data_IF_468954187830
#
_entry.id   IF_468954187830
#
_cell.length_a   1.000
_cell.length_b   1.000
_cell.length_c   1.000
_cell.angle_alpha   90.00
_cell.angle_beta   90.00
_cell.angle_gamma   90.00
#
_symmetry.space_group_name_H-M   'P 1'
#
loop_
_entity.id
_entity.type
_entity.pdbx_description
1 polymer ?
#
# COMPACT_ATOMS: atom_id res chain seq x y z
N UNK A 1 52.97 34.15 20.26
CA UNK A 1 53.33 33.68 18.91
C UNK A 1 52.18 32.80 18.96
N UNK A 2 50.92 33.84 17.68
CA UNK A 2 49.44 33.16 17.37
C UNK A 2 49.79 32.68 16.29
N UNK A 3 49.49 31.06 16.03
CA UNK A 3 49.59 30.47 14.98
C UNK A 3 48.24 29.98 14.50
N UNK A 4 47.63 31.04 13.83
CA UNK A 4 46.20 30.32 12.96
C UNK A 4 46.70 29.88 11.76
N UNK A 5 45.85 28.44 12.44
CA UNK A 5 45.47 27.56 11.03
C UNK A 5 44.29 27.41 10.46
N UNK A 6 44.07 27.99 9.48
CA UNK A 6 43.18 28.05 8.34
C UNK A 6 43.09 26.31 7.70
N UNK A 7 41.50 26.08 8.22
CA UNK A 7 40.92 24.73 7.53
C UNK A 7 40.52 24.80 6.37
N UNK A 8 41.12 24.23 5.22
CA UNK A 8 40.62 24.24 4.01
C UNK A 8 39.68 23.43 3.73
N UNK A 9 38.17 23.63 3.70
CA UNK A 9 36.96 22.31 3.15
C UNK A 9 36.77 22.22 2.22
N UNK A 10 37.15 20.84 1.17
CA UNK A 10 37.21 20.58 0.30
C UNK A 10 35.82 19.98 0.24
N UNK A 11 34.87 20.81 -0.50
CA UNK A 11 33.52 20.80 -1.32
C UNK A 11 33.89 20.00 -2.71
N UNK A 12 33.84 18.34 -2.20
CA UNK A 12 33.17 17.02 -3.34
C UNK A 12 31.79 17.50 -3.78
N UNK A 13 32.15 18.06 -4.91
CA UNK A 13 30.74 17.92 -5.68
C UNK A 13 30.27 16.46 -6.03
N UNK A 14 29.40 15.74 -5.78
CA UNK A 14 29.46 14.39 -6.63
C UNK A 14 28.56 14.88 -7.50
N UNK A 15 28.94 14.52 -8.84
CA UNK A 15 27.99 14.91 -9.89
C UNK A 15 26.91 13.42 -9.89
N UNK A 16 25.64 13.34 -9.44
CA UNK A 16 24.31 12.52 -10.08
C UNK A 16 24.13 12.87 -11.35
N UNK A 17 24.94 11.85 -11.97
CA UNK A 17 23.65 11.66 -13.56
C UNK A 17 22.96 10.67 -13.13
N UNK A 18 21.61 12.10 -13.86
CA UNK A 18 20.67 11.47 -14.41
C UNK A 18 20.65 10.90 -15.35
N UNK A 19 20.73 9.76 -15.77
CA UNK A 19 19.61 8.95 -17.24
C UNK A 19 18.24 8.91 -17.47
N UNK A 20 18.20 9.59 -18.08
CA UNK A 20 16.50 9.93 -18.30
C UNK A 20 16.06 8.57 -18.92
N UNK A 21 15.22 7.39 -18.16
CA UNK A 21 14.69 6.16 -18.91
C UNK A 21 13.54 7.18 -19.65
N UNK A 22 12.72 6.64 -20.58
CA UNK A 22 11.77 6.94 -21.25
C UNK A 22 10.49 6.50 -20.35
N UNK A 23 10.18 7.72 -19.69
CA UNK A 23 8.75 7.55 -18.85
C UNK A 23 7.62 7.48 -20.21
N UNK A 24 7.29 6.51 -20.94
CA UNK A 24 5.79 6.83 -21.88
C UNK A 24 4.73 6.95 -20.36
N UNK A 25 5.04 8.04 -20.74
CA UNK A 25 3.55 8.24 -20.12
C UNK A 25 2.54 8.68 -21.27
N UNK A 26 1.66 7.89 -21.31
CA UNK A 26 0.14 7.76 -22.31
C UNK A 26 -0.36 8.95 -22.27
N UNK A 27 -0.43 10.17 -22.49
CA UNK A 27 -1.57 10.63 -22.50
C UNK A 27 -2.49 10.25 -23.25
N UNK A 28 -3.68 10.27 -22.88
CA UNK A 28 -4.82 10.10 -23.68
C UNK A 28 -5.22 11.13 -24.32
N UNK A 29 -5.35 10.95 -25.49
CA UNK A 29 -6.04 11.73 -25.88
C UNK A 29 -7.63 12.60 -26.36
N UNK A 30 -8.11 13.39 -26.36
CA UNK A 30 -9.67 13.20 -26.05
C UNK A 30 -10.52 12.12 -27.32
N UNK A 31 -11.14 10.77 -27.04
CA UNK A 31 -12.00 10.67 -28.26
C UNK A 31 -11.11 8.99 -28.65
N UNK A 32 -10.04 8.11 -28.30
CA UNK A 32 -10.05 6.78 -28.34
C UNK A 32 -9.95 6.06 -26.91
N UNK A 33 -10.76 5.23 -27.36
CA UNK A 33 -11.11 4.55 -26.31
C UNK A 33 -9.77 3.89 -25.82
N UNK A 34 -9.17 3.93 -24.64
CA UNK A 34 -7.73 3.65 -23.84
C UNK A 34 -7.44 2.18 -23.71
N UNK A 35 -6.81 1.63 -24.50
CA UNK A 35 -6.25 0.57 -24.36
C UNK A 35 -6.17 0.16 -23.08
N UNK A 36 -7.11 -1.12 -22.65
CA UNK A 36 -7.16 -1.76 -21.47
C UNK A 36 -5.41 -1.87 -20.57
N UNK A 37 -5.82 -1.14 -19.34
CA UNK A 37 -4.19 -1.41 -18.32
C UNK A 37 -4.72 -2.55 -17.53
N UNK A 38 -3.74 -3.40 -17.12
CA UNK A 38 -3.35 -4.29 -15.86
C UNK A 38 -2.44 -4.07 -14.94
N UNK A 39 -2.97 -3.59 -13.84
CA UNK A 39 -2.32 -3.82 -12.56
C UNK A 39 -1.30 -5.18 -13.13
N UNK A 40 0.37 -4.84 -12.57
CA UNK A 40 1.03 -6.12 -12.17
C UNK A 40 2.27 -5.81 -11.64
N UNK A 41 2.64 -6.79 -10.94
CA UNK A 41 3.78 -6.17 -9.72
C UNK A 41 4.78 -7.57 -9.72
N UNK A 42 6.32 -7.34 -9.88
CA UNK A 42 7.18 -8.33 -10.23
C UNK A 42 7.10 -8.96 -9.14
N UNK A 43 6.60 -10.36 -8.98
CA UNK A 43 6.99 -11.18 -7.48
C UNK A 43 7.12 -12.88 -8.64
N UNK A 44 7.74 -13.81 -7.64
CA UNK A 44 8.21 -14.85 -7.99
C UNK A 44 8.30 -15.67 -6.97
N UNK A 45 7.00 -15.82 -6.20
CA UNK A 45 7.00 -16.48 -4.39
C UNK A 45 7.76 -17.79 -5.08
N UNK A 46 7.79 -18.88 -5.75
CA UNK A 46 8.56 -19.92 -5.81
C UNK A 46 9.82 -19.53 -5.74
N UNK A 47 10.46 -19.05 -6.07
CA UNK A 47 11.98 -18.14 -6.28
C UNK A 47 12.73 -19.13 -4.69
N UNK A 48 13.60 -20.01 -4.96
CA UNK A 48 14.25 -20.85 -4.08
C UNK A 48 15.13 -19.47 -2.88
N UNK A 49 14.98 -19.94 -1.41
CA UNK A 49 15.64 -19.43 -0.59
C UNK A 49 15.72 -20.28 0.66
N UNK A 50 15.92 -21.52 0.21
CA UNK A 50 16.54 -22.28 1.02
C UNK A 50 17.59 -22.03 1.81
N UNK A 51 18.54 -21.48 1.01
CA UNK A 51 20.25 -20.92 1.38
C UNK A 51 19.50 -19.84 2.40
N UNK A 52 18.65 -19.00 1.81
CA UNK A 52 18.47 -17.42 2.75
C UNK A 52 17.99 -18.47 4.35
N UNK A 53 17.06 -19.01 4.14
CA UNK A 53 16.23 -19.93 5.61
C UNK A 53 17.98 -20.48 6.34
N UNK A 54 18.19 -21.68 5.83
CA UNK A 54 19.56 -22.05 6.76
C UNK A 54 20.62 -21.34 6.80
N UNK A 55 20.99 -19.85 6.21
CA UNK A 55 21.50 -18.74 7.34
C UNK A 55 21.14 -17.87 8.12
N UNK A 56 20.01 -17.97 8.22
CA UNK A 56 19.05 -17.17 8.89
C UNK A 56 19.31 -17.31 10.58
N UNK A 57 19.65 -15.80 11.18
CA UNK A 57 19.71 -15.55 12.67
C UNK A 57 19.46 -14.08 12.90
N UNK A 58 19.07 -13.95 13.94
CA UNK A 58 18.77 -12.96 14.92
C UNK A 58 19.80 -11.50 14.49
N UNK A 59 20.97 -11.86 14.03
CA UNK A 59 21.78 -10.84 13.75
C UNK A 59 22.00 -10.57 12.42
N UNK A 60 21.34 -11.14 11.65
CA UNK A 60 21.11 -10.89 10.25
C UNK A 60 19.97 -10.77 9.18
N UNK A 61 18.84 -10.64 10.20
CA UNK A 61 17.53 -10.61 10.02
C UNK A 61 17.13 -10.38 8.63
N UNK A 62 17.50 -8.30 8.77
CA UNK A 62 17.63 -7.19 7.71
C UNK A 62 18.40 -7.93 6.12
N UNK A 63 19.51 -8.55 6.37
CA UNK A 63 20.00 -8.98 5.18
C UNK A 63 19.43 -9.80 4.20
N UNK A 64 18.47 -11.13 5.54
CA UNK A 64 17.85 -12.04 5.49
C UNK A 64 16.72 -11.48 4.46
N UNK A 65 15.89 -10.54 5.08
CA UNK A 65 15.15 -9.96 4.42
C UNK A 65 15.28 -9.26 3.07
N UNK A 66 15.84 -8.71 2.78
CA UNK A 66 16.19 -7.96 1.61
C UNK A 66 16.86 -8.79 0.59
N UNK A 67 17.41 -10.17 0.80
CA UNK A 67 17.71 -10.98 0.15
C UNK A 67 16.81 -12.08 -0.35
N UNK A 68 15.78 -12.21 0.61
CA UNK A 68 14.51 -13.00 0.30
C UNK A 68 13.75 -12.28 -0.81
N UNK A 69 13.10 -10.91 -0.19
CA UNK A 69 12.53 -9.92 -1.10
C UNK A 69 12.79 -9.48 -2.55
N UNK A 70 14.48 -9.11 -2.75
CA UNK A 70 14.77 -9.72 -3.84
C UNK A 70 14.41 -10.58 -4.58
N UNK A 71 14.43 -11.57 -4.22
CA UNK A 71 14.31 -12.72 -4.97
C UNK A 71 12.70 -12.99 -5.43
N UNK A 72 12.50 -12.82 -4.23
CA UNK A 72 10.72 -13.18 -4.55
C UNK A 72 9.97 -11.70 -4.70
N UNK A 73 9.59 -10.95 -4.10
CA UNK A 73 9.09 -9.63 -4.24
C UNK A 73 9.75 -8.21 -4.27
N UNK A 74 10.47 -7.52 -5.42
CA UNK A 74 11.26 -6.52 -5.54
C UNK A 74 11.04 -5.49 -4.87
N UNK A 75 9.60 -4.75 -5.00
CA UNK A 75 9.11 -4.03 -4.33
C UNK A 75 9.12 -3.84 -2.49
N UNK A 76 8.88 -5.21 -2.44
CA UNK A 76 9.05 -5.25 -0.50
C UNK A 76 10.96 -5.49 -0.19
N UNK A 77 11.64 -5.32 -0.97
CA UNK A 77 13.23 -4.94 -1.03
C UNK A 77 13.77 -3.59 -1.50
N UNK A 78 12.72 -2.81 -1.98
CA UNK A 78 12.99 -1.47 -1.94
C UNK A 78 12.74 -0.74 -1.03
N UNK A 79 11.54 -1.51 -0.21
CA UNK A 79 10.89 -0.94 1.45
C UNK A 79 11.91 -1.22 2.23
N UNK A 80 12.43 -2.43 2.42
CA UNK A 80 13.69 -2.82 3.43
C UNK A 80 14.93 -2.02 3.20
N UNK A 81 15.07 -1.87 2.05
CA UNK A 81 16.33 -1.20 1.78
C UNK A 81 15.92 0.67 2.59
N UNK A 82 15.00 0.88 2.02
CA UNK A 82 14.89 2.56 2.33
C UNK A 82 15.34 2.51 3.43
N UNK A 83 14.17 1.59 4.33
CA UNK A 83 14.25 1.61 6.25
C UNK A 83 14.97 0.66 6.83
N UNK A 84 16.05 0.52 6.07
CA UNK A 84 16.86 -0.77 7.03
C UNK A 84 17.41 0.03 8.21
N UNK A 85 17.57 1.05 8.16
CA UNK A 85 18.02 1.54 9.67
C UNK A 85 16.98 2.43 10.92
N UNK A 86 15.79 1.99 10.11
CA UNK A 86 14.86 2.49 11.23
C UNK A 86 14.82 1.69 12.34
N UNK A 87 14.42 2.09 13.63
CA UNK A 87 15.10 1.40 14.90
C UNK A 87 13.02 0.96 15.17
N UNK A 88 12.24 0.96 14.55
CA UNK A 88 10.84 0.24 14.58
C UNK A 88 10.92 -1.12 13.70
N UNK A 89 11.46 -1.30 13.31
CA UNK A 89 11.43 -2.95 12.87
C UNK A 89 11.41 -3.61 14.44
N UNK A 90 12.59 -3.59 15.28
CA UNK A 90 12.77 -3.73 16.33
C UNK A 90 11.23 -4.50 16.98
N UNK A 91 10.61 -3.77 17.32
CA UNK A 91 9.11 -3.53 17.53
C UNK A 91 8.38 -5.11 17.11
N UNK A 92 8.34 -5.30 15.80
CA UNK A 92 7.81 -6.17 14.79
C UNK A 92 8.22 -6.97 14.56
N UNK A 93 9.81 -7.43 14.47
CA UNK A 93 10.45 -8.41 14.08
C UNK A 93 10.31 -9.37 14.80
N UNK A 94 10.16 -10.55 14.32
CA UNK A 94 10.33 -11.72 15.33
C UNK A 94 11.50 -12.68 14.62
N UNK A 95 12.58 -12.38 15.62
CA UNK A 95 13.76 -13.11 15.18
C UNK A 95 14.10 -14.42 15.80
N UNK A 96 12.82 -15.01 16.66
CA UNK A 96 13.40 -16.13 16.90
C UNK A 96 13.53 -17.97 16.52
N UNK A 97 12.60 -17.46 14.59
CA UNK A 97 12.85 -18.87 13.68
C UNK A 97 12.70 -17.83 12.58
N UNK A 98 13.24 -18.46 11.39
CA UNK A 98 12.26 -18.06 9.90
C UNK A 98 11.08 -17.94 9.99
N UNK A 99 10.10 -19.07 10.36
CA UNK A 99 8.79 -19.23 10.17
C UNK A 99 8.17 -18.05 10.93
N UNK A 100 8.96 -17.43 12.53
CA UNK A 100 8.45 -16.66 13.20
C UNK A 100 8.50 -15.22 12.10
N UNK A 101 9.46 -15.50 11.98
CA UNK A 101 10.16 -14.04 10.61
C UNK A 101 9.11 -13.42 9.98
N UNK A 102 9.44 -15.00 9.14
CA UNK A 102 7.95 -14.63 7.76
C UNK A 102 6.74 -14.17 8.30
N UNK A 103 6.55 -14.79 9.16
CA UNK A 103 4.76 -14.53 9.63
C UNK A 103 5.04 -13.01 10.59
N UNK A 104 6.27 -12.82 11.13
CA UNK A 104 5.89 -11.28 11.10
C UNK A 104 6.07 -10.49 10.46
N UNK A 105 6.08 -10.10 9.13
CA UNK A 105 6.40 -9.61 8.05
C UNK A 105 5.56 -8.96 7.29
N UNK A 106 4.19 -9.46 8.00
CA UNK A 106 2.70 -8.48 7.89
C UNK A 106 2.62 -7.57 8.53
N UNK A 107 2.83 -7.32 9.73
CA UNK A 107 3.13 -6.17 10.63
C UNK A 107 4.24 -5.27 10.14
N UNK A 108 5.44 -6.09 10.33
CA UNK A 108 6.52 -5.37 9.62
C UNK A 108 6.39 -4.41 8.76
N UNK A 109 6.28 -4.75 7.55
CA UNK A 109 6.42 -4.48 6.49
C UNK A 109 5.13 -3.19 6.51
N UNK A 110 4.12 -3.32 6.99
CA UNK A 110 2.57 -2.67 7.24
C UNK A 110 3.41 -1.40 8.03
N UNK A 111 3.81 -1.43 9.48
CA UNK A 111 3.97 -0.44 10.09
C UNK A 111 5.29 0.72 9.26
N UNK A 112 6.25 -0.45 8.77
CA UNK A 112 7.52 0.66 7.95
C UNK A 112 7.14 1.06 6.83
N UNK A 113 5.94 0.99 5.90
CA UNK A 113 5.28 1.91 5.11
C UNK A 113 4.78 3.12 5.68
N UNK A 114 4.24 3.02 6.70
CA UNK A 114 3.72 4.03 7.25
C UNK A 114 4.67 4.99 7.63
N UNK A 115 6.10 4.39 8.46
CA UNK A 115 6.92 4.97 8.43
C UNK A 115 7.54 5.63 7.79
N UNK A 116 7.39 4.95 6.15
CA UNK A 116 7.83 5.72 4.94
C UNK A 116 7.10 7.02 4.12
N UNK A 117 5.77 6.16 4.06
CA UNK A 117 4.94 7.14 3.74
C UNK A 117 4.57 8.77 4.35
N UNK A 118 5.07 8.31 5.92
CA UNK A 118 4.60 9.74 6.60
C UNK A 118 5.32 10.72 7.34
N UNK A 119 6.93 10.02 6.60
CA UNK A 119 7.95 10.96 6.90
C UNK A 119 7.99 12.15 7.01
N UNK A 120 7.69 13.07 7.43
CA UNK A 120 7.92 14.39 7.14
C UNK A 120 8.75 15.44 6.03
N UNK A 121 9.51 14.76 6.04
CA UNK A 121 10.43 15.03 4.39
C UNK A 121 9.91 14.74 3.43
N UNK A 122 9.24 13.85 3.32
CA UNK A 122 8.42 13.41 1.69
C UNK A 122 6.89 14.09 1.96
N UNK A 123 6.11 14.25 3.24
CA UNK A 123 4.74 14.18 3.40
C UNK A 123 4.45 15.38 4.33
N UNK A 124 3.38 15.50 3.90
CA UNK A 124 2.87 15.67 5.05
C UNK A 124 1.31 16.06 5.76
N UNK A 125 1.13 15.89 7.07
CA UNK A 125 -0.37 14.83 7.48
C UNK A 125 -1.81 15.28 6.40
N UNK A 126 -1.78 16.58 6.22
CA UNK A 126 -2.98 17.12 5.78
C UNK A 126 -3.23 17.72 4.41
N UNK A 127 -1.88 17.78 3.64
CA UNK A 127 -2.00 17.88 2.60
C UNK A 127 -1.80 16.59 1.46
N UNK A 128 -0.29 16.15 1.80
CA UNK A 128 -0.05 14.83 0.77
C UNK A 128 0.37 13.73 1.70
N UNK A 129 0.27 12.31 0.63
CA UNK A 129 0.55 11.52 0.87
C UNK A 129 1.83 10.53 -0.01
N UNK A 130 2.82 10.44 -0.11
CA UNK A 130 3.67 9.66 -0.42
C UNK A 130 3.68 8.23 -0.17
N UNK A 131 3.19 7.65 -1.89
CA UNK A 131 2.56 6.00 -1.67
C UNK A 131 3.98 5.70 -2.28
N UNK A 132 3.95 3.78 -1.84
CA UNK A 132 4.99 2.76 -2.77
C UNK A 132 4.19 2.65 -3.66
N UNK A 133 3.64 3.15 -4.96
CA UNK A 133 2.69 2.74 -5.88
C UNK A 133 3.36 2.37 -7.61
N UNK A 134 2.71 2.32 -8.05
CA UNK A 134 2.80 1.41 -9.75
C UNK A 134 3.58 0.52 -10.08
N UNK A 135 3.24 -0.07 -11.14
CA UNK A 135 4.21 -1.31 -11.61
C UNK A 135 5.86 -1.15 -12.04
N UNK A 136 6.36 0.19 -11.95
CA UNK A 136 7.42 0.89 -11.66
C UNK A 136 7.70 0.54 -10.45
N UNK A 137 7.52 0.53 -9.57
CA UNK A 137 7.75 0.57 -8.22
C UNK A 137 8.34 2.44 -7.77
N UNK A 138 7.37 2.86 -8.28
CA UNK A 138 8.02 4.34 -8.12
C UNK A 138 6.96 4.80 -6.79
N UNK A 139 7.60 5.47 -5.72
CA UNK A 139 6.49 6.34 -5.09
C UNK A 139 6.00 7.90 -5.54
N UNK A 140 5.22 8.24 -5.50
CA UNK A 140 4.14 9.35 -6.04
C UNK A 140 3.91 10.26 -4.31
N UNK A 141 4.32 11.21 -4.47
CA UNK A 141 3.36 12.68 -3.31
C UNK A 141 2.08 12.82 -3.81
N UNK A 142 1.10 13.27 -3.68
CA UNK A 142 -0.26 13.61 -4.22
C UNK A 142 -0.94 14.58 -3.33
N UNK A 143 -1.48 15.73 -3.57
CA UNK A 143 -2.53 16.18 -2.79
C UNK A 143 -3.42 15.41 -2.52
N UNK A 144 -3.96 16.13 -1.00
CA UNK A 144 -5.21 15.73 -0.56
C UNK A 144 -6.05 16.35 -0.50
N UNK A 145 -5.99 18.10 -0.26
CA UNK A 145 -6.73 19.01 -0.02
C UNK A 145 -7.66 18.99 1.27
N UNK A 146 -6.93 18.24 2.05
CA UNK A 146 -8.13 18.19 4.04
C UNK A 146 -8.69 17.08 3.73
N UNK A 147 -9.96 17.71 3.56
CA UNK A 147 -11.13 16.33 3.53
C UNK A 147 -11.75 16.17 5.19
N UNK A 148 -12.61 15.49 5.73
CA UNK A 148 -13.60 15.37 6.50
C UNK A 148 -12.52 13.83 7.02
N UNK A 149 -13.83 14.24 8.64
CA UNK A 149 -13.10 12.05 9.44
C UNK A 149 -13.68 11.36 8.95
N UNK A 150 -12.54 10.09 8.91
CA UNK A 150 -12.85 9.09 8.16
C UNK A 150 -14.28 8.16 9.38
N UNK A 151 -14.64 8.58 10.26
CA UNK A 151 -15.97 8.33 10.82
C UNK A 151 -16.71 8.26 9.96
N UNK A 152 -17.19 9.13 8.96
CA UNK A 152 -18.62 9.52 8.67
C UNK A 152 -18.83 8.89 7.80
N UNK A 153 -17.96 7.45 7.59
CA UNK A 153 -18.34 6.37 6.78
C UNK A 153 -19.27 5.74 7.20
N UNK A 154 -19.24 5.32 8.71
CA UNK A 154 -19.83 4.55 9.39
C UNK A 154 -21.41 4.46 9.02
N UNK A 155 -22.02 5.20 8.64
CA UNK A 155 -23.48 5.07 8.49
C UNK A 155 -23.72 3.91 7.27
N UNK A 156 -22.71 3.89 6.26
CA UNK A 156 -22.76 3.28 4.94
C UNK A 156 -22.29 1.47 5.42
N UNK A 157 -21.65 1.15 6.48
CA UNK A 157 -21.12 0.22 6.79
C UNK A 157 -22.37 -0.47 7.77
N UNK A 158 -23.45 -1.20 6.67
CA UNK A 158 -24.44 -2.06 7.43
C UNK A 158 -24.38 -3.50 7.80
N UNK A 159 -23.01 -3.92 7.04
CA UNK A 159 -23.04 -5.18 7.63
C UNK A 159 -21.83 -5.42 8.76
N UNK A 160 -21.44 -6.84 9.68
CA UNK A 160 -20.16 -6.74 10.59
C UNK A 160 -19.00 -7.60 10.00
N UNK A 161 -19.03 -7.77 8.84
CA UNK A 161 -17.71 -8.41 8.49
C UNK A 161 -16.07 -7.69 8.84
N UNK A 162 -16.27 -6.48 8.59
CA UNK A 162 -15.41 -5.68 9.49
C UNK A 162 -15.35 -4.67 11.01
N UNK A 163 -16.32 -5.61 11.73
CA UNK A 163 -16.53 -4.93 12.91
C UNK A 163 -15.53 -5.06 13.57
N UNK A 164 -14.29 -5.57 13.82
CA UNK A 164 -13.28 -5.53 14.70
C UNK A 164 -12.60 -4.41 14.22
N UNK A 165 -12.33 -4.22 13.28
CA UNK A 165 -11.69 -3.33 12.15
C UNK A 165 -12.08 -1.74 12.10
N UNK A 166 -13.59 -1.74 11.97
CA UNK A 166 -14.45 -0.71 12.44
C UNK A 166 -13.61 -0.11 13.52
N UNK A 167 -14.01 -1.00 14.62
CA UNK A 167 -13.19 -0.48 15.98
C UNK A 167 -12.40 0.54 16.22
N UNK A 168 -11.23 0.06 15.45
CA UNK A 168 -10.27 0.57 15.52
C UNK A 168 -9.86 1.93 14.90
N UNK A 169 -10.41 1.68 13.37
CA UNK A 169 -10.30 2.43 12.36
C UNK A 169 -10.89 4.12 12.53
N UNK A 170 -12.53 3.45 12.76
CA UNK A 170 -13.27 4.47 12.80
C UNK A 170 -14.03 5.19 13.53
N UNK A 171 -14.53 3.76 14.97
CA UNK A 171 -15.10 4.04 15.93
C UNK A 171 -13.88 4.59 16.97
N UNK A 172 -12.79 4.43 17.16
CA UNK A 172 -11.99 4.86 18.45
C UNK A 172 -12.22 6.87 17.49
N UNK A 173 -11.91 7.12 18.84
CA UNK A 173 -11.61 8.86 18.94
C UNK A 173 -10.54 9.34 17.96
N UNK A 174 -9.29 9.28 18.33
CA UNK A 174 -8.52 9.43 17.13
C UNK A 174 -8.13 8.65 16.16
N UNK A 175 -8.42 7.60 16.09
CA UNK A 175 -8.07 6.96 14.70
C UNK A 175 -9.53 7.58 13.42
N UNK A 176 -10.34 7.50 14.05
CA UNK A 176 -11.83 7.91 13.36
C UNK A 176 -11.47 9.32 13.18
N UNK A 177 -11.04 10.39 13.47
CA UNK A 177 -11.10 11.65 13.18
C UNK A 177 -9.89 11.54 11.92
N UNK A 178 -8.93 10.68 11.51
CA UNK A 178 -8.49 10.94 10.35
C UNK A 178 -8.98 11.18 9.38
N UNK A 179 -8.16 12.09 7.66
CA UNK A 179 -9.18 11.93 6.68
C UNK A 179 -8.51 11.38 5.32
N UNK A 180 -8.67 11.81 4.41
CA UNK A 180 -7.99 10.68 3.30
C UNK A 180 -7.33 10.23 3.49
N UNK A 181 -5.68 11.44 4.16
CA UNK A 181 -4.37 10.89 4.41
C UNK A 181 -4.37 9.37 5.46
N UNK A 182 -5.05 9.54 6.04
CA UNK A 182 -5.27 8.28 7.11
C UNK A 182 -6.00 6.75 6.59
N UNK A 183 -6.62 7.63 5.63
CA UNK A 183 -7.10 5.86 4.45
C UNK A 183 -6.33 5.45 3.97
N UNK A 184 -5.98 6.54 3.33
CA UNK A 184 -4.58 5.85 1.98
C UNK A 184 -3.43 5.24 2.56
N UNK A 185 -2.68 5.61 3.63
CA UNK A 185 -2.22 5.23 4.71
C UNK A 185 -2.17 4.19 4.86
N UNK A 186 -3.51 3.78 5.45
CA UNK A 186 -3.63 2.61 6.16
C UNK A 186 -4.08 1.28 4.78
N UNK A 187 -4.10 1.87 3.59
CA UNK A 187 -4.77 1.07 2.67
C UNK A 187 -3.44 0.88 1.92
N UNK A 188 -2.50 1.64 1.83
CA UNK A 188 -0.65 1.46 1.04
C UNK A 188 -0.07 0.45 1.89
N UNK A 189 0.01 0.96 3.27
CA UNK A 189 0.62 -0.04 4.30
C UNK A 189 -0.41 -1.40 4.22
N UNK A 190 -1.48 -1.86 4.08
CA UNK A 190 -2.10 -2.96 3.99
C UNK A 190 -1.74 -3.87 2.70
N UNK A 191 -1.43 -3.12 1.56
CA UNK A 191 -1.42 -3.35 0.24
C UNK A 191 0.68 -3.94 0.38
N UNK A 192 1.29 -3.19 1.55
CA UNK A 192 2.56 -3.68 1.71
C UNK A 192 2.71 -4.86 2.46
N UNK A 193 1.64 -5.39 3.54
CA UNK A 193 1.69 -6.19 4.29
C UNK A 193 1.25 -7.44 3.81
N UNK A 194 0.29 -7.27 2.85
CA UNK A 194 -0.21 -8.46 1.95
C UNK A 194 0.61 -9.35 1.06
N UNK A 195 1.47 -8.82 0.23
CA UNK A 195 2.15 -9.14 -0.66
C UNK A 195 3.22 -9.76 0.32
N UNK A 196 3.56 -8.70 1.51
CA UNK A 196 5.18 -9.49 2.07
C UNK A 196 4.91 -11.08 2.46
N UNK A 197 3.95 -11.32 2.78
CA UNK A 197 3.22 -12.33 3.75
C UNK A 197 2.43 -13.69 2.34
N UNK A 198 2.08 -13.29 1.15
CA UNK A 198 1.79 -14.05 0.09
C UNK A 198 2.73 -14.54 -0.74
N UNK A 199 4.16 -14.05 -0.79
CA UNK A 199 5.55 -14.73 -1.28
C UNK A 199 6.38 -15.52 -0.74
N UNK A 200 5.93 -15.62 0.26
CA UNK A 200 6.61 -16.29 2.15
C UNK A 200 5.42 -17.38 2.40
N UNK A 201 4.02 -17.32 1.58
CA UNK A 201 3.01 -18.62 2.43
C UNK A 201 3.44 -20.11 3.00
N UNK A 202 4.43 -20.50 2.49
CA UNK A 202 4.74 -21.99 2.73
C UNK A 202 5.24 -21.98 4.27
N UNK A 203 6.04 -21.04 4.60
CA UNK A 203 6.29 -20.45 6.24
C UNK A 203 5.46 -20.30 7.29
N UNK A 204 4.22 -19.41 6.15
CA UNK A 204 3.11 -18.77 7.53
C UNK A 204 2.06 -20.17 7.54
N UNK A 205 1.97 -20.00 9.60
CA UNK A 205 1.16 -21.00 10.09
C UNK A 205 0.10 -20.46 10.16
N UNK A 206 -0.36 -19.44 10.05
CA UNK A 206 -1.53 -18.94 10.12
C UNK A 206 -1.79 -17.69 11.29
N UNK A 207 -1.10 -17.57 12.04
CA UNK A 207 -0.99 -16.74 13.47
C UNK A 207 -1.01 -15.65 13.60
N UNK A 208 0.41 -14.88 12.92
CA UNK A 208 0.70 -13.57 12.75
C UNK A 208 0.60 -12.96 11.43
N UNK A 209 -0.06 -14.03 10.30
CA UNK A 209 -0.68 -13.04 9.25
C UNK A 209 -1.73 -13.30 8.55
N UNK A 210 -2.42 -13.57 9.74
CA UNK A 210 -4.17 -14.35 9.47
C UNK A 210 -4.89 -13.45 8.97
N UNK A 211 -5.00 -11.73 9.06
CA UNK A 211 -5.60 -11.11 8.80
C UNK A 211 -5.13 -10.20 7.80
N UNK A 212 -4.11 -10.53 7.09
CA UNK A 212 -3.52 -9.60 6.03
C UNK A 212 -4.21 -9.17 4.99
N UNK A 213 -5.63 -10.24 4.38
CA UNK A 213 -6.30 -10.11 3.25
C UNK A 213 -7.62 -9.48 3.64
N UNK A 214 -7.47 -9.29 5.31
CA UNK A 214 -9.16 -8.83 5.83
C UNK A 214 -9.02 -7.30 5.76
N UNK A 215 -7.33 -7.06 6.08
CA UNK A 215 -6.94 -5.35 6.37
C UNK A 215 -7.01 -4.79 4.65
N UNK A 216 -6.14 -5.61 3.68
CA UNK A 216 -6.09 -4.51 2.60
C UNK A 216 -7.91 -5.00 1.97
N UNK A 217 -8.90 -5.64 1.86
CA UNK A 217 -10.20 -5.51 1.22
C UNK A 217 -10.85 -4.15 2.48
N UNK A 218 -10.53 -4.32 3.44
CA UNK A 218 -11.09 -3.22 4.77
C UNK A 218 -10.98 -2.08 4.37
N UNK A 219 -9.71 -1.87 3.81
CA UNK A 219 -8.95 -0.44 4.04
C UNK A 219 -9.44 -0.02 2.53
N UNK A 220 -9.68 -0.88 1.14
CA UNK A 220 -10.85 -0.76 0.10
C UNK A 220 -11.59 -0.08 0.31
N UNK A 221 -12.22 -1.14 1.11
CA UNK A 221 -13.65 -0.67 1.26
C UNK A 221 -14.11 0.92 2.25
N UNK A 222 -13.26 1.06 3.05
CA UNK A 222 -13.06 2.29 3.61
C UNK A 222 -12.61 3.44 2.86
N UNK A 223 -12.16 3.63 1.55
CA UNK A 223 -11.61 4.46 0.67
C UNK A 223 -12.87 4.35 -0.59
N UNK A 224 -13.62 3.43 -0.81
CA UNK A 224 -14.72 3.69 -1.35
C UNK A 224 -15.77 4.27 -0.81
N UNK A 225 -16.10 3.98 0.27
CA UNK A 225 -17.04 4.44 1.28
C UNK A 225 -16.82 5.84 1.36
N UNK A 226 -15.42 6.61 1.44
CA UNK A 226 -15.14 7.83 1.66
C UNK A 226 -15.07 8.76 0.58
N UNK A 227 -15.27 8.13 -0.79
CA UNK A 227 -15.21 8.82 -1.68
C UNK A 227 -17.10 8.88 -2.30
N UNK A 228 -17.88 7.79 -1.34
CA UNK A 228 -18.93 8.49 -1.81
C UNK A 228 -19.46 9.59 -0.76
N UNK A 229 -19.51 9.41 0.65
CA UNK A 229 -19.69 10.36 1.41
C UNK A 229 -19.14 11.64 1.21
N UNK A 230 -17.84 11.69 0.67
CA UNK A 230 -17.33 13.34 -0.26
C UNK A 230 -17.92 13.47 -1.24
N UNK A 231 -19.04 12.80 -2.27
CA UNK A 231 -19.97 13.53 -3.76
C UNK A 231 -20.93 13.47 -2.75
N UNK A 232 -21.30 12.62 -1.76
CA UNK A 232 -22.59 12.82 -1.25
C UNK A 232 -22.75 13.95 -0.31
N UNK A 233 -22.17 14.44 0.91
CA UNK A 233 -22.17 15.11 1.73
C UNK A 233 -21.29 16.63 1.65
N UNK A 234 -19.91 16.21 0.84
CA UNK A 234 -18.98 17.21 1.21
C UNK A 234 -18.87 17.58 -0.37
N UNK A 235 -19.48 17.93 -1.42
CA UNK A 235 -19.50 18.40 -2.94
C UNK A 235 -18.63 19.15 -3.45
N UNK A 236 -18.30 20.36 -2.29
CA UNK A 236 -16.59 21.40 -2.62
C UNK A 236 -15.37 20.27 -2.72
N UNK A 237 -15.59 19.82 -1.50
CA UNK A 237 -13.89 18.92 -1.57
C UNK A 237 -14.04 17.81 -2.98
N UNK A 238 -15.25 16.80 -2.59
CA UNK A 238 -15.20 16.01 -3.81
C UNK A 238 -15.00 16.52 -5.21
N UNK A 239 -15.28 18.10 -5.99
CA UNK A 239 -15.06 18.65 -6.70
C UNK A 239 -13.19 18.62 -6.80
N UNK A 240 -12.72 19.32 -5.79
CA UNK A 240 -11.42 19.62 -5.66
C UNK A 240 -10.43 18.49 -5.82
N UNK A 241 -10.83 17.27 -4.56
CA UNK A 241 -10.30 15.59 -4.99
C UNK A 241 -10.32 15.16 -6.40
N UNK A 242 -11.51 15.46 -6.95
CA UNK A 242 -11.99 14.63 -8.44
C UNK A 242 -10.80 15.46 -9.67
N UNK A 243 -10.71 16.98 -9.01
CA UNK A 243 -9.70 17.62 -10.21
C UNK A 243 -8.42 17.51 -10.30
N UNK A 244 -7.57 16.26 -9.20
CA UNK A 244 -6.60 16.29 -9.03
C UNK A 244 -5.95 14.92 -9.64
N UNK A 245 -5.54 15.25 -10.51
CA UNK A 245 -5.19 13.86 -11.80
C UNK A 245 -4.13 12.74 -11.22
N UNK A 246 -3.39 13.35 -10.13
CA UNK A 246 -2.26 12.23 -9.08
C UNK A 246 -2.89 11.56 -8.07
N UNK A 247 -3.53 11.69 -7.99
CA UNK A 247 -5.00 11.04 -6.59
C UNK A 247 -6.18 9.96 -7.63
N UNK A 248 -6.56 11.02 -8.62
CA UNK A 248 -7.23 9.61 -9.44
C UNK A 248 -6.51 8.44 -9.79
N UNK A 249 -5.03 9.11 -10.30
CA UNK A 249 -4.02 7.55 -10.79
C UNK A 249 -3.86 6.47 -9.58
N UNK A 250 -3.98 7.45 -8.21
CA UNK A 250 -3.09 6.91 -6.81
C UNK A 250 -4.60 5.94 -6.99
N UNK A 251 -5.53 6.16 -6.45
CA UNK A 251 -7.09 5.43 -6.46
C UNK A 251 -7.20 4.43 -7.49
N UNK A 252 -7.23 4.70 -8.21
CA UNK A 252 -6.88 3.65 -9.78
C UNK A 252 -6.02 2.54 -9.09
N UNK A 253 -5.11 2.69 -8.92
CA UNK A 253 -3.85 1.87 -8.74
C UNK A 253 -4.23 1.36 -7.81
N UNK A 254 -4.05 1.46 -6.26
CA UNK A 254 -4.60 1.12 -5.06
C UNK A 254 -5.70 -0.17 -5.29
N UNK A 255 -7.25 0.56 -6.46
CA UNK A 255 -8.13 -0.18 -6.33
C UNK A 255 -7.74 -1.80 -6.92
N UNK A 256 -6.72 -1.36 -8.41
CA UNK A 256 -6.22 -2.84 -9.20
C UNK A 256 -5.06 -3.59 -8.61
N UNK A 257 -4.43 -2.95 -7.41
CA UNK A 257 -3.00 -3.59 -6.60
C UNK A 257 -4.12 -4.40 -5.66
N UNK A 258 -4.74 -3.68 -5.03
CA UNK A 258 -5.76 -4.27 -4.19
C UNK A 258 -6.15 -6.01 -5.02
N UNK A 259 -7.25 -5.78 -5.76
CA UNK A 259 -7.17 -6.87 -6.27
C UNK A 259 -6.30 -7.78 -6.98
N UNK A 260 -5.50 -7.39 -7.64
CA UNK A 260 -4.44 -8.26 -8.04
C UNK A 260 -3.53 -9.14 -6.90
N UNK A 261 -3.70 -8.48 -5.45
CA UNK A 261 -3.02 -9.10 -4.67
C UNK A 261 -3.89 -9.93 -3.86
N UNK A 262 -5.23 -9.56 -3.51
CA UNK A 262 -6.47 -10.43 -3.41
C UNK A 262 -6.84 -11.79 -4.30
N UNK A 263 -6.37 -11.62 -5.41
CA UNK A 263 -6.64 -12.88 -6.36
C UNK A 263 -5.43 -13.73 -6.14
N UNK A 264 -3.97 -13.14 -6.17
CA UNK A 264 -2.79 -13.85 -6.14
C UNK A 264 -2.87 -14.66 -4.49
N UNK A 265 -3.16 -14.13 -3.57
CA UNK A 265 -3.33 -14.42 -2.15
C UNK A 265 -4.65 -15.78 -2.02
N UNK A 266 -5.31 -15.83 -3.10
CA UNK A 266 -6.76 -16.60 -2.59
C UNK A 266 -6.49 -18.11 -2.48
N UNK A 267 -5.26 -18.55 -2.70
CA UNK A 267 -5.16 -19.98 -2.56
C UNK A 267 -4.53 -19.67 -1.36
N UNK A 268 -4.69 -18.80 -0.90
CA UNK A 268 -3.79 -19.02 0.72
C UNK A 268 -5.04 -18.21 1.86
N UNK A 269 -6.21 -18.10 1.53
CA UNK A 269 -7.35 -17.41 1.89
C UNK A 269 -7.38 -18.26 4.01
N UNK A 270 -7.28 -19.16 4.13
CA UNK A 270 -7.13 -20.18 5.16
C UNK A 270 -6.19 -19.54 6.09
N UNK A 271 -4.78 -18.96 5.40
CA UNK A 271 -3.76 -18.82 6.49
C UNK A 271 -3.94 -17.02 6.47
N UNK A 272 -3.93 -16.51 5.45
CA UNK A 272 -4.15 -15.29 5.41
C UNK A 272 -5.25 -14.24 5.43
N UNK A 273 -6.06 -14.81 5.78
CA UNK A 273 -7.27 -13.86 6.19
C UNK A 273 -8.76 -14.86 6.82
N UNK A 274 -9.53 -14.24 6.88
CA UNK A 274 -10.44 -14.99 7.65
C UNK A 274 -11.92 -15.00 6.34
N UNK A 275 -12.95 -15.70 6.28
CA UNK A 275 -13.90 -15.29 5.35
C UNK A 275 -14.73 -13.82 5.32
N UNK A 276 -14.29 -13.33 6.06
CA UNK A 276 -14.94 -11.88 5.61
C UNK A 276 -14.25 -11.13 4.95
N UNK A 277 -12.90 -11.28 4.85
CA UNK A 277 -12.04 -11.11 3.54
C UNK A 277 -12.79 -11.29 2.32
N UNK A 278 -13.18 -12.10 2.00
CA UNK A 278 -13.83 -12.33 0.32
C UNK A 278 -14.93 -11.55 0.66
N UNK A 279 -15.94 -11.65 1.62
CA UNK A 279 -17.07 -11.04 1.69
C UNK A 279 -17.19 -9.56 1.56
N UNK A 280 -16.29 -8.77 2.60
CA UNK A 280 -15.96 -7.22 2.39
C UNK A 280 -15.40 -7.26 0.98
N UNK A 281 -14.29 -8.17 0.09
CA UNK A 281 -14.12 -7.72 -1.55
C UNK A 281 -15.28 -7.85 -2.37
N UNK A 282 -16.20 -8.86 -1.86
CA UNK A 282 -17.44 -8.66 -2.69
C UNK A 282 -18.75 -7.25 -2.46
N UNK A 283 -18.65 -6.79 -1.13
CA UNK A 283 -18.99 -5.93 -1.07
C UNK A 283 -18.61 -4.69 -1.94
N UNK A 284 -16.97 -4.22 -1.76
CA UNK A 284 -15.89 -3.32 -3.19
C UNK A 284 -16.79 -3.47 -4.41
N UNK A 285 -17.24 -3.98 -4.75
CA UNK A 285 -17.66 -4.94 -6.39
C UNK A 285 -19.04 -4.21 -6.21
N UNK A 286 -19.47 -4.23 -5.28
CA UNK A 286 -21.24 -3.78 -4.99
C UNK A 286 -21.46 -2.55 -5.99
N UNK A 287 -22.33 -2.46 -7.22
CA UNK A 287 -22.69 -1.64 -8.06
C UNK A 287 -22.61 0.18 -7.81
N UNK A 288 -22.89 0.21 -6.66
CA UNK A 288 -22.71 1.80 -5.99
C UNK A 288 -21.56 2.11 -5.43
N UNK A 289 -20.22 0.69 -5.36
CA UNK A 289 -18.94 1.64 -5.08
C UNK A 289 -18.16 1.51 -6.22
N UNK A 290 -18.62 0.57 -6.85
CA UNK A 290 -17.56 0.41 -8.38
C UNK A 290 -18.22 1.92 -9.39
N UNK A 291 -19.22 2.39 -9.22
CA UNK A 291 -19.61 3.87 -9.89
C UNK A 291 -19.26 5.07 -9.43
N UNK A 292 -18.85 4.79 -8.20
CA UNK A 292 -18.47 6.14 -7.64
C UNK A 292 -16.81 5.78 -8.06
N UNK A 293 -16.16 4.82 -7.57
CA UNK A 293 -14.75 4.29 -8.14
C UNK A 293 -14.88 5.37 -9.80
N UNK A 294 -15.41 4.33 -10.84
CA UNK A 294 -15.13 4.97 -11.98
C UNK A 294 -15.92 6.07 -12.30
N UNK A 295 -16.57 6.64 -11.95
CA UNK A 295 -16.69 8.34 -11.64
C UNK A 295 -15.77 9.10 -11.30
N UNK A 296 -15.00 8.88 -10.43
CA UNK A 296 -13.78 9.62 -9.71
C UNK A 296 -12.69 9.51 -10.53
N UNK A 297 -12.21 8.23 -11.29
CA UNK A 297 -11.49 8.41 -11.53
C UNK A 297 -10.77 8.26 -13.08
N UNK A 298 -12.22 8.00 -13.80
CA UNK A 298 -12.85 8.08 -15.21
C UNK A 298 -12.70 6.92 -15.94
N UNK A 299 -12.37 6.04 -15.08
CA UNK A 299 -11.08 4.42 -15.57
C UNK A 299 -12.74 3.50 -15.58
N UNK A 300 -13.00 2.43 -16.69
CA UNK A 300 -14.23 1.20 -16.30
C UNK A 300 -13.27 0.40 -15.47
N UNK A 301 -13.41 -0.85 -14.92
CA UNK A 301 -12.81 -1.52 -14.29
C UNK A 301 -13.55 -3.15 -14.48
N UNK A 302 -12.61 -4.20 -14.98
CA UNK A 302 -13.71 -5.28 -14.91
C UNK A 302 -13.83 -6.13 -13.62
N UNK A 303 -15.18 -6.80 -13.76
CA UNK A 303 -15.85 -7.06 -12.46
C UNK A 303 -15.94 -8.71 -12.51
N UNK A 304 -15.65 -9.35 -13.39
CA UNK A 304 -15.99 -10.78 -13.42
C UNK A 304 -14.52 -11.79 -13.20
N UNK A 305 -13.80 -11.54 -14.31
CA UNK A 305 -12.40 -12.15 -14.50
C UNK A 305 -11.20 -10.61 -14.48
N UNK A 306 -9.95 -10.92 -14.44
CA UNK A 306 -8.83 -10.10 -14.23
C UNK A 306 -9.38 -8.50 -13.71
N UNK A 307 -10.09 -9.02 -12.52
CA UNK A 307 -10.13 -7.82 -11.88
C UNK A 307 -8.99 -6.50 -11.12
N UNK A 308 -8.20 -6.99 -11.27
CA UNK A 308 -6.94 -6.04 -11.89
C UNK A 308 -6.42 -5.27 -13.27
N UNK A 309 -7.60 -5.41 -14.06
CA UNK A 309 -7.82 -4.87 -15.21
C UNK A 309 -8.71 -3.50 -15.45
N UNK A 310 -8.45 -2.82 -15.66
CA UNK A 310 -9.61 -1.40 -16.63
C UNK A 310 -9.60 -1.97 -17.66
N UNK A 311 -11.71 -1.90 -18.19
CA UNK A 311 -12.12 -2.62 -19.46
C UNK A 311 -11.60 -1.36 -20.51
N UNK A 312 -11.77 -1.91 -21.74
CA UNK A 312 -11.71 -1.10 -23.13
C UNK A 312 -12.70 0.32 -22.80
#
# INVERSE_FOLDING_TARGET
MKRTGRLTLLTAAVALSLVPGPAAVASAAPGGAAEPYCYGEPSTPTADISDVKARFGSGNWMASLQEMYKRRWPSGQKLAVAQAGDKYWSQFVNTRSFEGFAESMMVAIHEETHMWDLDPSRTRWDVHIAAWINASQQATTVPLHGGFPRREILPLITDKYSDSMDGIYLRDSQQGSYKLQGVLAELNAGLMGLPAVTVVQEYIKGVGASNARDIAATNLRYLLLYLRVAKDKHPDYWAQIKGEPKLRELVLTEFLRTAYWLEKSAPYTGKLGSPDADRITATNYAPANIAILEEFTGATVRRDTDKHCTSA
#
